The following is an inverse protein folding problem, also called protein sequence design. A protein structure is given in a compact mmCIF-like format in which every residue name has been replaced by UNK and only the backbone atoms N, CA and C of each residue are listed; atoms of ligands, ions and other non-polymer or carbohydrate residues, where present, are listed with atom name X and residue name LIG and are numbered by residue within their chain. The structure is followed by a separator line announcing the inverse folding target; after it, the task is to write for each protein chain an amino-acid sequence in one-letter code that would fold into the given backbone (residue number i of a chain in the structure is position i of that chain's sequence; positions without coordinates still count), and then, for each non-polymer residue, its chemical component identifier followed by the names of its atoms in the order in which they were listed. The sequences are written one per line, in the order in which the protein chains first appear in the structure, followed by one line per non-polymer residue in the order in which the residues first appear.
data_IF_087839885636
#
_entry.id   IF_087839885636
#
_cell.length_a   1.000
_cell.length_b   1.000
_cell.length_c   1.000
_cell.angle_alpha   90.00
_cell.angle_beta   90.00
_cell.angle_gamma   90.00
#
_symmetry.space_group_name_H-M   'P 1'
#
loop_
_entity.id
_entity.type
_entity.pdbx_description
1 polymer ?
#
# COMPACT_ATOMS: atom_id res chain seq x y z
N UNK A 1 -47.74 -4.22 14.97
CA UNK A 1 -47.48 -5.50 14.14
C UNK A 1 -48.98 -6.39 13.98
N UNK A 2 -48.57 -6.55 12.32
CA UNK A 2 -49.50 -7.41 11.96
C UNK A 2 -49.59 -8.52 12.42
N UNK A 3 -50.84 -9.28 12.35
CA UNK A 3 -51.00 -10.36 13.70
C UNK A 3 -51.07 -11.40 12.08
N UNK A 4 -49.69 -12.57 12.18
CA UNK A 4 -49.95 -13.43 11.36
C UNK A 4 -48.54 -14.23 12.34
N UNK A 5 -48.98 -15.85 11.70
CA UNK A 5 -48.43 -17.11 12.27
C UNK A 5 -47.20 -17.18 10.90
N UNK A 6 -45.71 -17.47 12.17
CA UNK A 6 -44.58 -17.45 11.11
C UNK A 6 -44.72 -19.09 10.64
N UNK A 7 -44.39 -18.91 9.44
CA UNK A 7 -44.52 -19.89 8.55
C UNK A 7 -43.47 -20.72 7.46
N UNK A 8 -42.99 -21.60 7.34
CA UNK A 8 -41.78 -22.33 6.48
C UNK A 8 -41.92 -22.39 5.41
N UNK A 9 -43.84 -22.36 5.13
CA UNK A 9 -44.22 -22.75 3.72
C UNK A 9 -44.50 -21.35 3.04
N UNK A 10 -43.46 -21.14 2.12
CA UNK A 10 -43.23 -20.27 0.96
C UNK A 10 -45.09 -19.97 -0.04
N UNK A 11 -45.85 -20.70 0.49
CA UNK A 11 -47.03 -20.44 -0.18
C UNK A 11 -48.07 -19.36 1.12
N UNK A 12 -47.69 -19.46 2.40
CA UNK A 12 -48.29 -18.64 3.03
C UNK A 12 -47.73 -17.36 3.04
N UNK A 13 -48.34 -16.40 3.95
CA UNK A 13 -47.80 -14.72 4.09
C UNK A 13 -47.00 -15.03 5.36
N UNK A 14 -46.98 -15.88 6.10
CA UNK A 14 -46.04 -15.72 7.49
C UNK A 14 -44.52 -16.03 7.21
N UNK A 15 -44.29 -16.37 6.06
CA UNK A 15 -43.01 -16.84 5.44
C UNK A 15 -42.47 -16.09 4.82
N UNK A 16 -42.66 -15.08 4.26
CA UNK A 16 -42.53 -13.58 3.97
C UNK A 16 -42.19 -12.83 4.68
N UNK A 17 -43.55 -12.82 5.79
CA UNK A 17 -43.90 -11.53 6.90
C UNK A 17 -42.78 -12.16 8.20
N UNK A 18 -42.15 -12.90 8.23
CA UNK A 18 -41.73 -13.23 9.58
C UNK A 18 -39.85 -12.68 9.62
N UNK A 19 -39.25 -12.29 8.57
CA UNK A 19 -38.14 -11.65 8.65
C UNK A 19 -38.25 -9.88 8.37
N UNK A 20 -39.40 -9.54 8.36
CA UNK A 20 -39.74 -8.33 8.42
C UNK A 20 -39.64 -7.91 9.88
N UNK A 21 -38.63 -6.67 9.87
CA UNK A 21 -38.59 -6.20 11.36
C UNK A 21 -40.05 -4.74 11.46
N UNK A 22 -40.96 -5.24 12.11
CA UNK A 22 -42.05 -5.20 12.94
C UNK A 22 -42.33 -3.90 14.48
N UNK A 23 -41.56 -4.54 15.31
CA UNK A 23 -41.11 -3.75 16.34
C UNK A 23 -40.02 -3.50 16.55
N UNK A 24 -40.42 -2.10 17.03
CA UNK A 24 -39.06 -0.77 17.49
C UNK A 24 -37.62 -1.49 17.56
N UNK A 25 -38.08 -2.66 18.81
CA UNK A 25 -36.84 -3.65 18.89
C UNK A 25 -35.65 -4.09 17.68
N UNK A 26 -37.04 -4.44 17.22
CA UNK A 26 -36.43 -5.42 15.92
C UNK A 26 -35.79 -4.33 14.49
N UNK A 27 -36.51 -3.60 14.47
CA UNK A 27 -35.95 -2.28 13.48
C UNK A 27 -34.40 -1.15 14.19
N UNK A 28 -34.60 -1.44 15.43
CA UNK A 28 -33.17 -0.55 16.14
C UNK A 28 -32.08 -1.91 15.88
N UNK A 29 -32.44 -3.05 15.64
CA UNK A 29 -31.36 -4.12 15.49
C UNK A 29 -31.14 -3.97 13.86
N UNK A 30 -31.72 -3.55 13.23
CA UNK A 30 -31.63 -3.85 11.73
C UNK A 30 -31.02 -2.07 11.27
N UNK A 31 -31.25 -1.11 11.84
CA UNK A 31 -30.89 0.18 12.00
C UNK A 31 -29.20 -0.51 12.26
N UNK A 32 -28.79 -0.75 13.26
CA UNK A 32 -27.54 -1.21 14.08
C UNK A 32 -26.70 -1.98 12.95
N UNK A 33 -27.00 -2.79 12.49
CA UNK A 33 -26.53 -3.55 11.15
C UNK A 33 -26.21 -2.81 9.80
N UNK A 34 -26.93 -1.83 9.52
CA UNK A 34 -27.34 -0.90 8.30
C UNK A 34 -26.25 0.33 8.54
N UNK A 35 -25.74 0.81 9.91
CA UNK A 35 -24.78 1.52 10.76
C UNK A 35 -23.37 1.10 9.99
N UNK A 36 -23.29 -0.14 10.95
CA UNK A 36 -22.13 -1.08 10.61
C UNK A 36 -21.59 -0.82 9.19
N UNK A 37 -22.73 -1.37 8.24
CA UNK A 37 -22.30 -1.71 6.97
C UNK A 37 -22.12 -0.50 6.11
N UNK A 38 -22.91 0.63 6.38
CA UNK A 38 -22.69 1.71 5.33
C UNK A 38 -21.04 1.96 6.09
N UNK A 39 -20.75 2.46 6.98
CA UNK A 39 -19.11 2.92 7.81
C UNK A 39 -18.41 1.60 7.27
N UNK A 40 -18.09 0.67 7.50
CA UNK A 40 -17.32 -0.37 6.74
C UNK A 40 -17.08 -0.21 5.15
N UNK A 41 -18.41 0.09 4.74
CA UNK A 41 -18.22 0.75 3.21
C UNK A 41 -17.67 1.48 2.72
N UNK A 42 -18.04 2.58 3.15
CA UNK A 42 -17.31 3.45 2.99
C UNK A 42 -15.87 3.60 3.65
N UNK A 43 -15.78 2.69 4.12
CA UNK A 43 -13.81 2.41 4.67
C UNK A 43 -13.47 1.48 3.46
N UNK A 44 -13.89 0.95 2.89
CA UNK A 44 -13.37 0.18 1.77
C UNK A 44 -13.45 0.51 0.63
N UNK A 45 -14.35 1.36 0.74
CA UNK A 45 -14.11 2.04 -0.88
C UNK A 45 -13.28 3.49 -0.91
N UNK A 46 -12.72 3.74 1.10
CA UNK A 46 -11.60 4.49 1.05
C UNK A 46 -10.15 3.61 0.40
N UNK A 47 -9.85 2.59 1.15
CA UNK A 47 -8.65 1.81 1.30
C UNK A 47 -8.63 1.07 0.24
N UNK A 48 -9.74 0.20 -0.33
CA UNK A 48 -9.33 -1.05 -1.15
C UNK A 48 -9.70 -0.94 -2.77
N UNK A 49 -10.59 0.02 -2.69
CA UNK A 49 -10.98 0.63 -3.79
C UNK A 49 -10.49 2.06 -4.49
N UNK A 50 -10.14 2.52 -3.45
CA UNK A 50 -9.41 4.13 -4.11
C UNK A 50 -9.98 4.84 -4.28
N UNK A 51 -11.83 4.90 -4.11
CA UNK A 51 -12.84 5.19 -4.77
C UNK A 51 -13.25 6.63 -3.73
N UNK A 52 -12.56 7.46 -3.33
CA UNK A 52 -13.33 8.50 -2.74
C UNK A 52 -14.04 9.17 -2.68
N UNK A 53 -14.33 9.77 -3.78
CA UNK A 53 -16.00 10.50 -4.25
C UNK A 53 -17.09 8.95 -3.67
N UNK A 54 -17.30 7.49 -3.89
CA UNK A 54 -18.28 6.75 -3.05
C UNK A 54 -18.64 6.94 -1.66
N UNK A 55 -16.86 6.83 -1.06
CA UNK A 55 -16.56 6.59 0.48
C UNK A 55 -17.69 7.57 0.71
N UNK A 56 -16.80 9.30 0.54
CA UNK A 56 -17.44 10.46 0.87
C UNK A 56 -19.31 10.58 0.64
N UNK A 57 -19.61 9.57 -0.43
CA UNK A 57 -20.82 9.71 -0.46
C UNK A 57 -21.68 8.54 0.47
N UNK A 58 -20.77 7.63 0.48
CA UNK A 58 -21.56 6.42 1.81
C UNK A 58 -21.56 7.15 3.19
N UNK A 59 -20.59 7.75 3.66
CA UNK A 59 -20.54 8.08 4.62
C UNK A 59 -21.42 9.45 5.03
N UNK A 60 -21.78 10.46 4.06
CA UNK A 60 -22.90 11.04 4.21
C UNK A 60 -24.21 10.76 3.95
N UNK A 61 -24.11 9.31 3.57
CA UNK A 61 -25.10 8.36 3.51
C UNK A 61 -25.55 8.10 5.28
N UNK A 62 -24.59 7.52 5.63
CA UNK A 62 -24.74 7.26 7.23
C UNK A 62 -24.90 8.33 7.78
N UNK A 63 -24.48 9.93 7.73
CA UNK A 63 -24.44 10.98 8.82
C UNK A 63 -26.17 11.12 8.10
N UNK A 64 -26.88 11.00 7.01
CA UNK A 64 -27.84 11.90 6.86
C UNK A 64 -28.95 10.80 7.29
N UNK A 65 -28.57 9.37 7.00
CA UNK A 65 -29.97 8.55 8.06
C UNK A 65 -29.99 8.34 9.17
N UNK A 66 -28.48 8.80 9.67
CA UNK A 66 -28.65 8.09 11.68
C UNK A 66 -27.48 8.92 12.06
N UNK A 67 -28.45 10.63 12.15
CA UNK A 67 -27.49 11.11 13.15
C UNK A 67 -27.22 10.74 14.69
N UNK A 68 -28.08 9.97 15.14
CA UNK A 68 -28.11 9.97 16.74
C UNK A 68 -26.06 8.90 16.65
N UNK A 69 -26.03 8.49 15.56
CA UNK A 69 -24.93 7.84 15.85
C UNK A 69 -23.59 8.16 16.12
N UNK A 70 -23.35 7.85 17.58
CA UNK A 70 -22.51 8.64 18.53
C UNK A 70 -21.10 7.31 18.13
N UNK A 71 -21.51 6.15 17.86
CA UNK A 71 -20.38 4.91 17.10
C UNK A 71 -19.71 5.64 15.86
N UNK A 72 -20.10 5.66 14.77
CA UNK A 72 -19.41 5.63 13.58
C UNK A 72 -19.43 7.14 12.80
N UNK A 73 -20.26 8.18 13.38
CA UNK A 73 -19.88 9.46 13.29
C UNK A 73 -18.98 10.10 13.46
N UNK A 74 -18.48 10.20 14.72
CA UNK A 74 -17.02 10.90 14.72
C UNK A 74 -15.92 10.63 13.89
N UNK A 75 -15.57 9.32 13.51
CA UNK A 75 -14.80 8.63 12.76
C UNK A 75 -15.05 8.91 11.44
N UNK A 76 -16.67 9.04 10.96
CA UNK A 76 -17.02 9.07 9.33
C UNK A 76 -16.40 10.72 9.26
N UNK A 77 -16.89 11.56 10.32
CA UNK A 77 -16.33 13.04 9.69
C UNK A 77 -15.43 13.49 9.78
N UNK A 78 -14.20 12.77 10.50
CA UNK A 78 -12.38 12.86 10.45
C UNK A 78 -12.25 12.58 9.51
N UNK A 79 -12.65 10.81 8.90
CA UNK A 79 -11.85 10.81 7.45
C UNK A 79 -12.79 11.35 6.34
N UNK A 80 -13.99 11.65 6.12
CA UNK A 80 -14.56 12.82 5.34
C UNK A 80 -13.71 13.67 5.29
N UNK A 81 -13.37 15.10 6.65
CA UNK A 81 -12.28 15.88 6.52
C UNK A 81 -10.44 15.67 5.57
N UNK A 82 -10.20 14.77 6.21
CA UNK A 82 -8.70 14.18 5.50
C UNK A 82 -9.23 14.02 3.88
N UNK A 83 -10.33 13.36 3.70
CA UNK A 83 -10.23 13.15 2.18
C UNK A 83 -10.95 14.17 1.08
N UNK A 84 -11.60 14.91 2.26
CA UNK A 84 -12.25 16.41 1.14
C UNK A 84 -11.02 17.20 1.43
N UNK A 85 -9.66 17.70 2.46
CA UNK A 85 -8.01 18.40 2.53
C UNK A 85 -7.49 17.85 0.71
N UNK A 86 -7.53 16.65 1.33
CA UNK A 86 -6.62 16.18 -0.11
C UNK A 86 -7.36 16.43 -1.67
N UNK A 87 -8.19 16.49 -2.07
CA UNK A 87 -9.48 17.19 -3.25
C UNK A 87 -9.18 17.74 -2.95
N UNK A 88 -8.78 18.80 -2.09
CA UNK A 88 -8.68 20.90 -2.38
C UNK A 88 -10.38 21.17 -2.28
N UNK A 89 -10.81 20.56 -1.55
CA UNK A 89 -12.39 20.81 -1.39
C UNK A 89 -12.63 21.46 0.16
N UNK A 90 -11.45 22.81 0.45
CA UNK A 90 -11.47 23.27 1.76
C UNK A 90 -12.67 23.59 2.31
N UNK A 91 -13.83 23.93 2.11
CA UNK A 91 -14.72 24.62 2.47
C UNK A 91 -15.81 23.41 2.78
N UNK A 92 -15.86 22.36 2.64
CA UNK A 92 -16.70 21.17 2.47
C UNK A 92 -16.16 20.75 3.77
N UNK A 93 -14.74 20.14 3.63
CA UNK A 93 -13.89 19.67 4.49
C UNK A 93 -14.07 20.64 6.08
N UNK A 94 -14.01 22.11 6.06
CA UNK A 94 -13.93 22.49 7.57
C UNK A 94 -15.21 22.53 7.77
N UNK A 95 -16.71 22.40 7.28
CA UNK A 95 -17.92 21.79 7.62
C UNK A 95 -18.03 20.28 8.20
N UNK A 96 -17.10 19.43 7.86
CA UNK A 96 -17.07 18.18 8.08
C UNK A 96 -15.91 18.20 9.95
N UNK A 97 -15.34 19.29 9.67
CA UNK A 97 -14.45 19.53 11.14
C UNK A 97 -15.20 19.91 11.88
N UNK A 98 -16.39 21.19 11.69
CA UNK A 98 -16.96 21.86 12.57
C UNK A 98 -17.75 20.50 13.10
N UNK A 99 -18.50 19.80 12.68
CA UNK A 99 -19.75 18.58 13.14
C UNK A 99 -18.79 18.01 14.24
N UNK A 100 -17.51 16.96 13.76
CA UNK A 100 -16.86 16.55 14.59
C UNK A 100 -16.84 17.51 15.64
N UNK A 101 -16.03 18.74 15.81
CA UNK A 101 -15.79 19.46 16.99
C UNK A 101 -17.00 20.25 17.70
N UNK A 102 -18.04 19.85 17.33
CA UNK A 102 -19.43 20.47 18.07
C UNK A 102 -19.88 19.07 18.98
N UNK A 103 -20.24 18.58 17.56
CA UNK A 103 -21.34 17.00 18.34
C UNK A 103 -20.17 16.21 19.16
N UNK A 104 -19.52 16.58 19.07
CA UNK A 104 -18.46 14.93 19.34
C UNK A 104 -17.16 15.39 20.17
N UNK A 105 -17.29 16.76 20.83
CA UNK A 105 -15.94 17.42 21.42
C UNK A 105 -15.00 16.65 21.98
N UNK A 106 -15.19 15.26 22.79
CA UNK A 106 -15.23 14.18 23.37
C UNK A 106 -13.96 13.28 22.98
N UNK A 107 -14.22 13.27 21.68
CA UNK A 107 -13.38 12.16 20.78
C UNK A 107 -11.78 12.99 20.67
N UNK A 108 -11.20 11.52 19.88
CA UNK A 108 -9.65 11.25 19.91
C UNK A 108 -9.82 11.86 18.52
N UNK A 109 -10.48 11.94 17.42
CA UNK A 109 -11.00 12.84 16.26
C UNK A 109 -10.54 13.92 16.60
N UNK A 110 -11.47 13.99 17.33
CA UNK A 110 -11.77 15.81 17.62
C UNK A 110 -11.07 16.84 18.27
N UNK A 111 -9.75 16.41 19.33
CA UNK A 111 -8.90 16.21 19.59
C UNK A 111 -7.23 16.83 18.87
N UNK A 112 -7.57 16.06 17.46
CA UNK A 112 -6.31 16.17 16.67
C UNK A 112 -7.34 17.20 16.19
N UNK A 113 -8.00 17.61 15.42
CA UNK A 113 -8.58 18.54 14.51
C UNK A 113 -8.79 19.85 15.07
N UNK A 114 -8.97 19.91 16.80
CA UNK A 114 -8.48 21.22 17.11
C UNK A 114 -7.25 21.85 17.15
N UNK A 115 -6.07 21.10 16.98
CA UNK A 115 -4.93 21.90 16.43
C UNK A 115 -5.07 22.50 14.77
N UNK A 116 -4.90 23.86 15.01
CA UNK A 116 -5.10 24.34 12.97
C UNK A 116 -3.93 23.88 12.48
N UNK A 117 -2.23 23.87 13.05
CA UNK A 117 -1.57 23.01 12.27
C UNK A 117 -1.72 21.37 12.14
N UNK A 118 -2.51 20.34 12.48
CA UNK A 118 -2.67 19.40 12.57
C UNK A 118 -2.41 19.14 11.00
N UNK A 119 -3.10 19.42 9.50
CA UNK A 119 -2.24 19.10 8.70
C UNK A 119 -1.10 19.54 8.00
N UNK A 120 -0.93 20.32 8.54
CA UNK A 120 0.75 20.70 8.24
C UNK A 120 1.70 19.95 8.90
N UNK A 121 1.68 19.70 10.58
CA UNK A 121 2.36 18.78 10.93
C UNK A 121 2.03 17.11 10.53
N UNK A 122 0.70 17.12 9.54
CA UNK A 122 0.59 15.62 9.11
C UNK A 122 1.85 15.41 7.65
N UNK A 123 1.43 16.74 7.42
CA UNK A 123 2.18 16.66 5.86
C UNK A 123 3.66 16.42 6.01
N UNK A 124 4.05 17.41 6.88
CA UNK A 124 5.65 17.18 7.82
C UNK A 124 5.75 15.79 8.28
N UNK A 125 5.13 14.98 8.81
CA UNK A 125 4.68 14.36 9.45
C UNK A 125 5.22 12.97 8.21
N UNK A 126 4.28 12.94 7.05
CA UNK A 126 4.93 11.88 5.65
C UNK A 126 6.01 12.48 5.37
N UNK A 127 6.23 13.81 5.20
CA UNK A 127 7.82 13.98 4.39
C UNK A 127 8.91 13.77 5.69
N UNK A 128 8.62 13.99 7.25
CA UNK A 128 9.85 13.39 7.86
C UNK A 128 9.86 12.22 8.15
N UNK A 129 8.82 11.17 8.17
CA UNK A 129 8.61 10.11 8.59
C UNK A 129 9.20 9.02 7.33
N UNK A 130 9.36 9.05 6.22
CA UNK A 130 10.47 8.40 5.31
C UNK A 130 11.96 8.94 5.52
N UNK A 131 12.10 9.77 5.91
CA UNK A 131 13.77 10.74 6.10
C UNK A 131 14.26 9.69 7.68
N UNK A 132 13.38 9.79 8.86
CA UNK A 132 13.97 9.61 9.83
C UNK A 132 13.70 8.15 10.01
N UNK A 133 12.68 6.97 9.29
CA UNK A 133 12.71 5.72 8.96
C UNK A 133 14.05 5.06 8.63
N UNK A 134 14.17 5.93 7.13
CA UNK A 134 15.45 5.71 6.61
C UNK A 134 17.00 5.76 7.22
N UNK A 135 16.90 7.05 7.79
CA UNK A 135 18.27 7.42 8.60
C UNK A 135 18.04 6.21 10.24
N UNK A 136 17.08 5.84 10.49
CA UNK A 136 17.44 4.89 11.72
C UNK A 136 17.72 3.84 11.05
N UNK A 137 16.78 3.38 9.72
CA UNK A 137 17.70 1.93 9.28
C UNK A 137 18.88 2.29 8.63
N UNK A 138 19.42 3.16 8.38
CA UNK A 138 20.50 3.10 8.13
C UNK A 138 21.58 2.83 9.47
N UNK A 139 21.05 3.88 10.82
CA UNK A 139 21.93 3.33 11.94
C UNK A 139 21.85 1.75 12.20
N UNK A 140 20.61 1.50 12.15
CA UNK A 140 20.28 0.05 12.67
C UNK A 140 21.52 -1.03 11.69
N UNK A 141 21.59 -1.11 10.46
CA UNK A 141 22.48 -1.86 9.16
C UNK A 141 23.73 -1.55 9.99
N UNK A 142 24.16 -0.15 9.86
CA UNK A 142 25.86 0.50 10.69
C UNK A 142 26.22 -0.18 11.87
N UNK A 143 25.14 -0.69 12.63
CA UNK A 143 25.03 -1.12 14.16
C UNK A 143 25.22 -0.27 15.51
N UNK A 144 24.78 0.84 15.08
CA UNK A 144 24.37 2.30 16.04
C UNK A 144 23.32 2.08 16.58
N UNK A 145 23.31 1.43 17.90
CA UNK A 145 22.05 0.58 18.16
C UNK A 145 21.94 1.66 19.09
N UNK A 146 22.34 2.67 19.99
CA UNK A 146 21.68 3.73 20.81
C UNK A 146 21.33 4.63 19.82
N UNK A 147 21.63 5.16 18.39
CA UNK A 147 20.83 6.09 17.83
C UNK A 147 19.50 5.49 17.25
N UNK A 148 19.30 3.95 17.28
CA UNK A 148 18.27 3.49 16.54
C UNK A 148 17.37 3.94 17.78
N UNK A 149 17.91 3.53 18.88
CA UNK A 149 16.86 3.68 20.15
C UNK A 149 16.25 4.67 20.51
N UNK A 150 17.43 5.87 20.13
CA UNK A 150 17.04 7.24 20.50
C UNK A 150 15.82 8.21 19.05
N UNK A 151 15.90 7.37 17.98
CA UNK A 151 15.52 7.71 16.77
C UNK A 151 13.36 6.64 17.32
N UNK A 152 13.80 5.55 17.93
CA UNK A 152 12.76 4.66 17.97
C UNK A 152 11.84 5.68 19.11
N UNK A 153 12.46 6.28 20.43
CA UNK A 153 11.88 6.73 21.55
C UNK A 153 11.45 8.42 20.75
N UNK A 154 11.81 9.00 20.22
CA UNK A 154 11.37 9.79 19.41
C UNK A 154 10.19 9.67 18.70
N UNK A 155 10.20 8.60 17.94
CA UNK A 155 9.12 8.59 17.37
C UNK A 155 7.97 8.14 18.12
N UNK A 156 8.34 7.48 19.28
CA UNK A 156 7.31 6.95 20.06
C UNK A 156 6.45 8.28 20.95
N UNK A 157 7.26 9.44 21.35
CA UNK A 157 7.18 10.66 21.71
C UNK A 157 6.52 11.37 20.67
N UNK A 158 6.85 11.68 19.67
CA UNK A 158 6.47 12.67 18.70
C UNK A 158 5.52 12.22 17.69
N UNK A 159 5.55 10.74 16.90
CA UNK A 159 4.40 10.06 16.38
C UNK A 159 3.82 9.04 16.93
N UNK A 160 3.00 8.78 17.68
CA UNK A 160 2.37 7.48 18.20
C UNK A 160 0.94 7.27 17.26
N UNK A 161 0.94 7.84 16.11
CA UNK A 161 -0.06 7.50 15.50
C UNK A 161 0.53 6.89 14.27
N UNK A 162 1.81 7.08 13.83
CA UNK A 162 2.62 6.63 12.82
C UNK A 162 2.49 5.56 12.27
N UNK A 163 1.50 5.39 10.44
CA UNK A 163 1.82 4.07 10.25
C UNK A 163 3.13 2.93 10.25
N UNK A 164 4.06 3.75 10.04
CA UNK A 164 5.48 3.38 10.41
C UNK A 164 5.63 2.52 11.91
N UNK A 165 5.06 3.43 13.06
CA UNK A 165 5.38 3.16 14.37
C UNK A 165 5.14 1.38 14.58
N UNK A 166 4.26 0.57 13.92
CA UNK A 166 5.15 -1.00 13.68
C UNK A 166 6.31 -1.34 13.71
N UNK A 167 7.32 -0.80 12.67
CA UNK A 167 8.29 -0.64 11.84
C UNK A 167 9.46 -0.35 13.15
N UNK A 168 9.00 1.46 13.88
CA UNK A 168 10.13 1.09 14.97
C UNK A 168 10.07 0.33 16.22
N UNK A 169 9.27 0.23 16.42
CA UNK A 169 8.53 -0.98 17.56
C UNK A 169 9.87 -1.79 17.63
N UNK A 170 9.65 -2.84 16.37
CA UNK A 170 9.98 -3.74 15.81
C UNK A 170 11.98 -3.76 15.96
N UNK A 171 12.25 -2.40 14.75
CA UNK A 171 13.53 -2.41 15.28
C UNK A 171 14.48 -2.01 16.09
N UNK A 172 12.99 -1.61 17.88
CA UNK A 172 13.62 -1.26 19.52
C UNK A 172 13.54 -3.08 20.02
N UNK A 173 12.47 -3.88 19.40
CA UNK A 173 12.68 -4.76 19.92
C UNK A 173 13.85 -5.64 19.53
N UNK A 174 14.55 -6.07 18.61
CA UNK A 174 15.58 -6.32 17.80
C UNK A 174 16.75 -5.66 18.73
N UNK A 175 17.02 -4.82 18.74
CA UNK A 175 17.93 -3.51 19.33
C UNK A 175 18.32 -4.22 20.81
N UNK A 176 17.04 -4.51 21.49
CA UNK A 176 17.11 -4.65 22.96
C UNK A 176 17.43 -6.30 22.98
N UNK A 177 16.64 -7.35 21.81
CA UNK A 177 17.84 -8.79 22.13
C UNK A 177 18.80 -8.79 22.48
N UNK A 178 19.71 -7.65 21.05
CA UNK A 178 21.22 -7.59 20.78
C UNK A 178 21.85 -6.97 22.00
N UNK A 179 21.05 -6.03 22.56
CA UNK A 179 21.84 -5.79 24.29
C UNK A 179 21.66 -6.77 25.32
N UNK A 180 20.66 -7.83 25.26
CA UNK A 180 20.85 -8.94 26.11
C UNK A 180 19.42 -8.71 26.60
N UNK A 181 18.39 -7.78 26.73
CA UNK A 181 16.89 -7.37 27.06
C UNK A 181 16.05 -8.11 26.80
N UNK A 182 15.77 -9.37 27.17
CA UNK A 182 14.83 -10.20 26.73
C UNK A 182 13.09 -9.57 26.73
N UNK A 183 13.25 -9.09 27.97
CA UNK A 183 11.95 -8.22 28.57
C UNK A 183 11.01 -7.34 27.74
N UNK A 184 12.53 -6.78 27.21
CA UNK A 184 11.76 -5.48 26.49
C UNK A 184 11.77 -6.05 24.95
N UNK A 185 12.43 -7.13 24.96
CA UNK A 185 11.98 -7.73 23.11
C UNK A 185 10.22 -8.08 23.19
N UNK A 186 10.56 -9.12 24.32
CA UNK A 186 9.15 -9.97 24.51
C UNK A 186 7.94 -9.07 24.28
N UNK A 187 7.89 -7.67 26.05
CA UNK A 187 6.99 -6.72 25.28
C UNK A 187 6.46 -6.47 24.16
N UNK A 188 7.85 -5.67 23.26
CA UNK A 188 7.55 -4.98 21.96
C UNK A 188 6.61 -5.88 21.14
N UNK A 189 7.68 -7.33 20.90
CA UNK A 189 6.85 -8.21 19.64
C UNK A 189 5.67 -8.21 20.53
N UNK A 190 4.57 -8.46 21.32
CA UNK A 190 3.60 -8.91 22.09
C UNK A 190 2.59 -7.89 21.79
N UNK A 191 3.38 -6.44 22.27
CA UNK A 191 2.45 -5.41 21.93
C UNK A 191 2.37 -5.12 20.29
N UNK A 192 3.24 -5.29 19.21
CA UNK A 192 2.96 -5.16 17.89
C UNK A 192 1.91 -6.47 17.18
N UNK A 193 2.08 -7.65 17.96
CA UNK A 193 0.89 -8.38 17.43
C UNK A 193 -0.64 -8.36 18.07
N UNK A 194 -0.44 -7.62 19.42
CA UNK A 194 -1.60 -6.74 19.87
C UNK A 194 -2.38 -5.87 19.20
N UNK A 195 -1.57 -4.79 19.42
CA UNK A 195 -1.71 -3.69 18.78
C UNK A 195 -1.94 -2.68 17.12
N UNK A 196 -1.47 -3.89 16.28
CA UNK A 196 -1.47 -3.99 14.88
C UNK A 196 -1.73 -5.15 14.26
N UNK A 197 -2.68 -6.12 14.42
CA UNK A 197 -3.41 -7.31 13.81
C UNK A 197 -3.62 -7.37 12.28
N UNK A 198 -3.26 -5.97 12.01
CA UNK A 198 -3.75 -6.47 10.15
C UNK A 198 -2.55 -5.96 9.36
N UNK A 199 -0.87 -6.25 10.10
CA UNK A 199 0.06 -5.92 9.66
C UNK A 199 1.22 -6.99 9.41
N UNK A 200 1.55 -7.38 8.50
CA UNK A 200 3.02 -8.49 8.42
C UNK A 200 3.81 -8.76 9.87
N UNK A 201 3.71 -7.83 10.34
CA UNK A 201 5.05 -7.72 11.66
C UNK A 201 4.04 -8.20 12.49
N UNK A 202 2.99 -8.56 12.52
CA UNK A 202 2.06 -9.07 13.22
C UNK A 202 2.20 -11.04 13.77
N UNK A 203 1.92 -11.28 12.80
CA UNK A 203 1.81 -12.70 11.97
C UNK A 203 3.68 -12.81 12.59
N UNK A 204 4.15 -12.37 12.07
CA UNK A 204 6.14 -12.14 12.84
C UNK A 204 6.50 -11.98 14.08
N UNK A 205 6.22 -11.26 14.85
CA UNK A 205 6.13 -11.01 16.65
C UNK A 205 5.29 -12.13 17.04
N UNK A 206 3.99 -12.46 16.46
CA UNK A 206 3.64 -13.78 17.00
C UNK A 206 3.91 -14.98 16.97
N UNK A 207 4.86 -15.50 15.64
CA UNK A 207 5.89 -16.33 15.54
C UNK A 207 7.19 -16.39 16.26
N UNK A 208 7.74 -15.21 16.58
CA UNK A 208 8.62 -14.73 17.57
C UNK A 208 8.41 -14.98 18.51
N UNK A 209 7.57 -14.78 19.41
CA UNK A 209 6.70 -14.58 20.76
C UNK A 209 7.03 -16.14 20.89
N UNK A 210 6.49 -17.36 20.21
CA UNK A 210 6.06 -18.55 20.38
C UNK A 210 7.50 -19.02 20.68
N UNK A 211 8.43 -19.11 19.17
CA UNK A 211 10.03 -18.90 19.74
C UNK A 211 10.38 -18.78 20.87
N UNK A 212 10.31 -17.64 21.37
CA UNK A 212 10.97 -17.81 23.17
C UNK A 212 10.31 -18.24 24.15
N UNK A 213 8.89 -18.45 23.92
CA UNK A 213 8.28 -19.38 24.85
C UNK A 213 8.46 -20.50 25.04
N UNK A 214 9.28 -21.48 23.61
CA UNK A 214 9.47 -22.78 23.58
C UNK A 214 11.15 -22.89 24.19
N UNK A 215 11.80 -21.56 24.61
CA UNK A 215 12.93 -21.39 25.35
C UNK A 215 13.86 -21.89 24.11
N UNK A 216 13.32 -21.26 22.97
CA UNK A 216 14.49 -21.03 21.85
C UNK A 216 15.23 -19.46 22.05
N UNK A 217 16.33 -19.37 21.83
CA UNK A 217 16.97 -17.72 22.07
C UNK A 217 17.77 -17.80 21.24
N UNK A 218 17.71 -16.00 20.60
CA UNK A 218 18.78 -16.00 19.63
C UNK A 218 20.13 -16.51 20.53
N UNK A 219 20.73 -17.05 19.77
CA UNK A 219 22.29 -17.58 19.88
C UNK A 219 23.48 -16.50 18.98
N UNK A 220 23.52 -15.87 19.60
CA UNK A 220 24.97 -15.10 18.60
C UNK A 220 24.13 -14.37 17.50
N UNK A 221 24.72 -13.28 17.11
CA UNK A 221 24.61 -12.31 16.84
C UNK A 221 25.29 -11.59 15.71
N UNK A 222 25.03 -13.02 15.15
CA UNK A 222 25.84 -13.07 13.25
C UNK A 222 24.51 -13.72 12.10
N UNK A 223 23.27 -13.30 12.54
CA UNK A 223 22.11 -13.50 11.48
C UNK A 223 21.13 -14.33 12.05
N UNK A 224 19.83 -14.15 11.51
CA UNK A 224 18.79 -15.48 11.99
C UNK A 224 18.44 -16.32 10.84
N UNK A 225 18.80 -17.51 10.69
CA UNK A 225 18.19 -18.52 9.20
C UNK A 225 17.10 -18.88 9.74
N UNK A 226 15.98 -18.42 8.56
CA UNK A 226 14.93 -18.93 8.46
C UNK A 226 14.70 -21.04 8.41
N UNK A 227 13.95 -21.78 8.90
CA UNK A 227 13.84 -23.19 8.10
C UNK A 227 14.27 -23.59 6.83
N UNK A 228 13.90 -22.05 5.85
CA UNK A 228 14.49 -22.85 4.29
C UNK A 228 15.68 -22.16 3.92
N UNK A 229 16.44 -21.64 4.98
CA UNK A 229 17.59 -21.07 4.52
C UNK A 229 18.17 -19.43 4.09
N UNK A 230 16.83 -18.50 4.28
CA UNK A 230 16.73 -17.75 4.36
C UNK A 230 17.34 -16.85 5.14
N UNK A 231 18.31 -15.59 4.74
CA UNK A 231 18.52 -14.35 6.07
C UNK A 231 17.37 -13.75 6.19
N UNK A 232 17.03 -13.18 7.47
CA UNK A 232 15.95 -12.01 7.72
C UNK A 232 16.86 -10.58 6.80
N UNK A 233 17.80 -10.62 6.48
CA UNK A 233 17.79 -9.61 5.62
C UNK A 233 17.53 -9.82 4.05
N UNK A 234 17.34 -10.89 3.71
CA UNK A 234 16.84 -11.79 2.33
C UNK A 234 15.42 -11.26 2.22
N UNK A 235 14.72 -12.09 3.73
CA UNK A 235 12.96 -11.12 3.95
C UNK A 235 12.78 -9.64 4.12
N UNK A 236 13.65 -8.71 4.56
CA UNK A 236 13.11 -7.67 4.60
C UNK A 236 13.12 -6.78 3.53
N UNK A 237 14.41 -7.51 2.59
CA UNK A 237 14.94 -6.73 1.27
C UNK A 237 13.46 -7.44 0.36
N UNK A 238 12.69 -8.53 0.80
CA UNK A 238 11.87 -8.96 -0.16
C UNK A 238 10.33 -8.34 0.47
N UNK A 239 10.14 -7.94 1.60
CA UNK A 239 9.24 -7.42 2.05
C UNK A 239 9.14 -5.52 1.52
N UNK A 240 10.55 -5.35 1.25
CA UNK A 240 10.85 -4.15 0.66
C UNK A 240 10.41 -4.04 -0.61
N UNK A 241 10.66 -5.16 -1.27
CA UNK A 241 10.92 -5.16 -2.91
C UNK A 241 9.09 -5.40 -3.11
N UNK A 242 8.60 -6.25 -2.14
CA UNK A 242 7.06 -6.76 -2.80
C UNK A 242 6.16 -5.07 -1.87
N UNK A 243 6.61 -3.74 -1.02
CA UNK A 243 5.69 -3.18 -0.76
C UNK A 243 6.58 -2.08 -1.67
N UNK A 244 7.56 -2.01 -2.90
CA UNK A 244 7.88 -0.94 -3.61
C UNK A 244 6.80 -1.19 -4.49
N UNK A 245 6.83 -2.92 -4.75
CA UNK A 245 6.31 -3.37 -6.47
C UNK A 245 4.41 -3.09 -6.31
N UNK A 246 3.61 -3.03 -4.46
CA UNK A 246 2.59 -2.29 -4.49
C UNK A 246 2.37 -1.00 -4.61
N UNK A 247 3.06 -0.37 -5.44
CA UNK A 247 3.15 1.01 -5.65
C UNK A 247 2.63 1.32 -7.30
N UNK A 248 2.88 -0.12 -8.02
CA UNK A 248 2.58 -0.04 -9.09
C UNK A 248 1.06 -0.91 -9.58
N UNK A 249 0.61 -0.05 -10.16
CA UNK A 249 -0.85 -0.60 -10.68
C UNK A 249 -0.93 -1.68 -12.02
N UNK A 250 -1.49 -2.17 -12.33
CA UNK A 250 -2.09 -3.24 -13.38
C UNK A 250 -3.17 -2.97 -13.93
N UNK A 251 -3.31 -2.52 -14.78
CA UNK A 251 -4.60 -2.68 -16.01
C UNK A 251 -4.47 -2.58 -17.33
N UNK A 252 -4.68 -3.59 -17.78
CA UNK A 252 -4.28 -4.11 -18.81
C UNK A 252 -4.97 -3.56 -20.38
N UNK A 253 -5.88 -2.99 -20.25
CA UNK A 253 -6.31 -1.97 -21.07
C UNK A 253 -6.42 -0.11 -21.28
N UNK A 254 -5.30 -0.07 -20.33
CA UNK A 254 -4.37 0.43 -20.06
C UNK A 254 -3.32 1.02 -21.15
N UNK A 255 -2.57 2.07 -21.88
CA UNK A 255 -1.87 2.24 -23.07
C UNK A 255 -0.47 2.38 -22.11
N UNK A 256 0.40 1.29 -22.74
CA UNK A 256 1.43 0.91 -22.58
C UNK A 256 2.60 1.41 -23.29
N UNK A 257 3.90 1.07 -22.66
CA UNK A 257 5.16 1.42 -23.64
C UNK A 257 5.82 0.70 -23.00
N UNK A 258 7.13 0.24 -23.93
CA UNK A 258 8.04 -0.32 -24.05
C UNK A 258 9.71 0.11 -23.61
N UNK A 259 10.23 -0.17 -22.30
CA UNK A 259 11.19 0.60 -22.34
C UNK A 259 12.45 -0.57 -22.38
N UNK A 260 13.59 -0.72 -23.54
CA UNK A 260 14.83 -1.01 -23.08
C UNK A 260 15.67 -0.27 -22.21
N UNK A 261 15.60 -0.98 -20.95
CA UNK A 261 17.07 -0.35 -19.89
C UNK A 261 18.15 -1.25 -20.39
N UNK A 262 19.38 -0.37 -20.48
CA UNK A 262 20.51 -0.58 -21.08
C UNK A 262 21.85 0.39 -20.50
N UNK A 263 22.94 -0.56 -20.19
CA UNK A 263 24.22 0.32 -19.32
C UNK A 263 24.83 0.21 -20.80
N UNK A 264 25.34 2.23 -20.58
CA UNK A 264 25.86 3.01 -21.68
C UNK A 264 27.60 2.32 -21.69
N UNK A 265 28.17 1.98 -20.50
CA UNK A 265 29.31 1.03 -20.24
C UNK A 265 29.42 -0.37 -21.37
N UNK A 266 28.05 -0.81 -21.67
CA UNK A 266 27.98 -2.21 -22.05
C UNK A 266 27.86 -2.37 -23.35
N UNK A 267 26.51 -1.40 -23.51
CA UNK A 267 25.73 -1.66 -24.90
C UNK A 267 25.53 -0.28 -25.80
N UNK A 268 26.13 0.01 -26.72
CA UNK A 268 25.84 1.15 -27.89
C UNK A 268 24.28 1.48 -27.68
N UNK A 269 24.19 2.53 -27.64
CA UNK A 269 22.77 2.90 -27.42
C UNK A 269 22.18 3.17 -29.22
N UNK A 270 23.29 3.85 -29.92
CA UNK A 270 23.08 4.31 -31.35
C UNK A 270 22.98 2.69 -31.87
N UNK A 271 23.03 1.58 -31.87
CA UNK A 271 23.32 0.51 -32.45
C UNK A 271 21.84 -0.06 -32.09
N UNK A 272 21.77 -0.19 -30.89
CA UNK A 272 20.25 -1.17 -30.54
C UNK A 272 19.36 0.02 -31.30
N UNK A 273 18.82 1.30 -30.56
CA UNK A 273 17.75 2.16 -31.65
C UNK A 273 18.05 1.93 -33.02
N UNK A 274 19.27 1.54 -33.43
CA UNK A 274 19.17 1.04 -35.42
C UNK A 274 18.29 -0.53 -35.30
N UNK A 275 18.90 -0.97 -34.54
CA UNK A 275 18.19 -2.54 -34.28
C UNK A 275 17.05 -2.60 -34.22
N UNK A 276 16.27 -2.00 -33.25
CA UNK A 276 15.30 -1.86 -33.17
C UNK A 276 14.34 -1.43 -34.32
N UNK A 277 14.70 0.07 -34.79
CA UNK A 277 14.25 0.86 -35.97
C UNK A 277 14.02 -0.12 -37.21
N UNK A 278 15.26 -0.88 -37.04
CA UNK A 278 14.81 -2.44 -38.50
C UNK A 278 14.29 -3.09 -38.49
N UNK A 279 13.94 -3.65 -37.02
CA UNK A 279 13.18 -4.57 -36.46
C UNK A 279 11.58 -3.70 -36.43
N UNK A 280 11.25 -2.71 -36.38
CA UNK A 280 9.91 -2.07 -36.43
C UNK A 280 9.35 -2.02 -38.48
N UNK A 281 10.57 -1.64 -38.84
CA UNK A 281 10.30 -1.23 -40.38
C UNK A 281 10.04 -2.98 -41.15
N UNK A 282 10.20 -3.58 -40.69
CA UNK A 282 10.36 -5.05 -41.09
C UNK A 282 9.43 -5.75 -40.55
N UNK A 283 8.66 -5.62 -39.67
CA UNK A 283 7.81 -6.53 -38.95
C UNK A 283 6.62 -5.99 -38.98
N UNK A 284 6.14 -4.30 -39.18
CA UNK A 284 5.15 -3.56 -38.90
C UNK A 284 5.05 -2.14 -39.90
N UNK A 285 4.07 -2.74 -40.66
CA UNK A 285 4.23 -1.53 -42.01
C UNK A 285 3.34 -0.74 -41.81
N UNK A 286 2.18 -0.74 -41.07
CA UNK A 286 1.19 0.24 -40.99
C UNK A 286 1.29 1.42 -39.87
N UNK A 287 1.92 0.52 -38.48
CA UNK A 287 2.13 1.29 -37.50
C UNK A 287 3.91 1.95 -37.53
N UNK A 288 3.20 3.11 -37.13
CA UNK A 288 4.22 3.81 -36.65
C UNK A 288 4.89 3.90 -34.64
N UNK A 289 5.77 3.60 -34.28
CA UNK A 289 6.65 3.43 -33.23
C UNK A 289 7.31 3.99 -32.98
N UNK A 290 6.87 5.51 -32.18
CA UNK A 290 7.61 6.28 -31.79
C UNK A 290 9.02 5.75 -31.30
N UNK A 291 10.61 6.27 -31.15
CA UNK A 291 11.47 5.95 -30.63
C UNK A 291 12.24 6.92 -29.91
N UNK A 292 12.34 7.15 -28.03
CA UNK A 292 12.81 7.52 -27.65
C UNK A 292 14.39 7.77 -26.47
N UNK A 293 14.96 8.42 -26.20
CA UNK A 293 15.95 7.84 -25.73
C UNK A 293 15.50 8.82 -24.41
N UNK A 294 15.22 8.12 -23.11
CA UNK A 294 14.70 8.59 -21.76
C UNK A 294 15.34 8.09 -20.96
N UNK A 295 15.35 9.16 -19.48
CA UNK A 295 15.63 8.53 -18.29
C UNK A 295 14.57 7.82 -17.09
N UNK A 296 14.52 6.68 -16.62
CA UNK A 296 14.07 6.37 -15.60
C UNK A 296 14.94 6.60 -14.39
N UNK A 297 14.57 7.42 -13.37
CA UNK A 297 15.07 7.86 -12.51
C UNK A 297 17.09 8.27 -12.97
N UNK A 298 17.74 6.92 -12.35
CA UNK A 298 19.32 7.15 -13.03
C UNK A 298 19.57 6.18 -14.27
N UNK A 299 18.32 5.77 -14.65
CA UNK A 299 18.39 4.31 -15.66
C UNK A 299 18.52 4.92 -17.25
N UNK A 300 19.02 4.79 -17.91
CA UNK A 300 19.16 4.89 -19.21
C UNK A 300 18.19 4.22 -19.95
N UNK A 301 16.61 4.48 -20.69
CA UNK A 301 16.20 3.49 -21.55
C UNK A 301 16.05 4.32 -23.23
N UNK A 302 15.86 2.96 -23.95
CA UNK A 302 14.96 3.37 -25.16
C UNK A 302 13.80 3.04 -25.11
N UNK A 303 13.00 4.15 -25.14
CA UNK A 303 11.73 3.80 -24.99
C UNK A 303 11.02 3.97 -26.44
N UNK A 304 9.96 2.98 -26.26
CA UNK A 304 9.07 2.86 -27.71
C UNK A 304 7.43 2.73 -27.26
N UNK A 305 6.89 3.37 -27.72
CA UNK A 305 5.81 4.30 -27.64
C UNK A 305 4.85 4.01 -29.16
N UNK A 306 3.66 4.12 -28.28
CA UNK A 306 2.24 3.70 -29.69
C UNK A 306 1.50 2.63 -29.60
N UNK A 307 1.76 1.65 -28.16
CA UNK A 307 1.08 0.69 -27.75
C UNK A 307 -0.25 1.31 -26.75
N UNK A 308 -1.52 0.26 -27.47
CA UNK A 308 -2.64 0.33 -27.01
C UNK A 308 -2.64 0.09 -25.73
N UNK A 309 -2.18 -1.35 -25.65
CA UNK A 309 -2.55 -1.92 -24.32
C UNK A 309 -1.34 -3.07 -23.99
N UNK A 310 -1.36 -3.99 -23.05
CA UNK A 310 -0.44 -4.38 -22.75
C UNK A 310 -0.64 -5.61 -24.04
N UNK A 311 -1.71 -6.25 -23.88
CA UNK A 311 -1.53 -7.32 -24.97
C UNK A 311 -0.74 -7.00 -26.59
N UNK A 312 -0.88 -5.32 -26.65
CA UNK A 312 -0.19 -5.04 -27.51
C UNK A 312 1.33 -5.38 -27.27
N UNK A 313 1.57 -4.84 -26.61
CA UNK A 313 3.25 -4.98 -25.95
C UNK A 313 4.26 -5.71 -26.04
N UNK A 314 3.21 -7.09 -25.53
CA UNK A 314 3.24 -8.58 -25.39
C UNK A 314 3.52 -9.08 -26.49
N UNK A 315 2.50 -9.11 -27.98
CA UNK A 315 2.77 -9.04 -28.97
C UNK A 315 4.17 -8.87 -29.58
N UNK A 316 4.39 -7.19 -29.59
CA UNK A 316 5.55 -6.74 -30.03
C UNK A 316 6.85 -7.17 -29.20
N UNK A 317 6.86 -7.81 -28.10
CA UNK A 317 7.44 -8.56 -27.28
C UNK A 317 7.99 -9.96 -27.82
N UNK A 318 7.16 -10.83 -28.23
CA UNK A 318 7.00 -11.69 -28.23
C UNK A 318 8.02 -12.52 -29.50
N UNK A 319 8.18 -11.14 -30.51
CA UNK A 319 8.25 -11.62 -31.68
C UNK A 319 9.57 -10.91 -32.16
N UNK A 320 10.48 -10.05 -30.79
CA UNK A 320 11.60 -9.18 -30.85
C UNK A 320 12.51 -9.69 -31.15
N UNK A 321 13.34 -9.90 -32.38
CA UNK A 321 14.52 -10.32 -32.32
C UNK A 321 15.38 -9.27 -33.48
N UNK A 322 16.64 -9.35 -33.40
CA UNK A 322 17.41 -8.51 -34.03
C UNK A 322 18.40 -9.09 -35.01
N UNK A 323 17.79 -9.31 -36.23
CA UNK A 323 18.10 -10.37 -37.27
C UNK A 323 18.51 -11.64 -37.31
N UNK A 324 17.23 -12.44 -36.17
CA UNK A 324 17.82 -13.35 -36.10
C UNK A 324 18.36 -13.91 -34.79
N UNK A 325 18.76 -13.09 -33.81
CA UNK A 325 19.59 -13.31 -32.71
C UNK A 325 18.23 -12.67 -31.59
N UNK A 326 18.35 -13.39 -30.68
CA UNK A 326 17.29 -13.04 -29.55
C UNK A 326 18.12 -12.04 -29.12
N UNK A 327 17.22 -10.44 -28.33
CA UNK A 327 17.41 -9.57 -27.57
C UNK A 327 18.42 -10.09 -26.32
N UNK A 328 18.90 -10.75 -25.27
CA UNK A 328 19.48 -10.94 -24.35
C UNK A 328 20.94 -11.63 -25.11
N UNK A 329 20.69 -12.19 -26.38
CA UNK A 329 21.99 -12.50 -26.87
C UNK A 329 22.88 -12.02 -27.76
N UNK A 330 21.97 -10.73 -28.38
CA UNK A 330 22.68 -9.98 -29.10
C UNK A 330 23.33 -8.74 -28.36
N UNK A 331 22.49 -8.42 -27.50
CA UNK A 331 22.98 -7.42 -25.99
C UNK A 331 22.82 -7.99 -24.68
N UNK A 332 23.69 -8.42 -24.24
CA UNK A 332 23.77 -9.24 -22.60
C UNK A 332 23.90 -8.00 -21.73
N UNK A 333 22.87 -8.18 -20.90
CA UNK A 333 22.30 -7.04 -19.78
C UNK A 333 21.16 -5.98 -20.63
N UNK A 334 20.50 -6.27 -21.50
CA UNK A 334 19.63 -5.70 -22.07
C UNK A 334 17.98 -6.59 -21.38
N UNK A 335 17.79 -5.30 -21.05
CA UNK A 335 16.27 -5.52 -20.04
C UNK A 335 15.45 -5.09 -20.59
N UNK A 336 14.42 -5.60 -20.48
CA UNK A 336 12.85 -5.53 -21.27
C UNK A 336 11.89 -5.14 -20.22
N UNK A 337 11.18 -4.47 -20.06
CA UNK A 337 10.23 -3.45 -19.20
C UNK A 337 9.17 -2.98 -19.79
N UNK A 338 7.79 -3.59 -19.86
CA UNK A 338 6.43 -2.94 -19.99
C UNK A 338 6.04 -1.93 -19.13
N UNK A 339 6.03 -0.63 -19.59
CA UNK A 339 5.16 -0.13 -18.58
C UNK A 339 3.91 0.74 -19.16
N UNK A 340 3.14 1.04 -18.07
CA UNK A 340 1.77 1.20 -18.12
C UNK A 340 1.94 2.50 -17.97
N UNK A 341 1.13 3.24 -18.36
CA UNK A 341 0.90 5.14 -18.35
C UNK A 341 0.98 5.65 -16.94
N UNK A 342 0.39 4.78 -16.20
CA UNK A 342 0.43 5.01 -14.49
C UNK A 342 1.51 4.74 -13.83
N UNK A 343 2.30 4.10 -14.27
CA UNK A 343 3.40 3.36 -13.69
C UNK A 343 4.82 4.25 -14.11
N UNK A 344 4.55 4.80 -15.63
CA UNK A 344 5.37 5.58 -16.12
C UNK A 344 6.52 7.26 -14.60
N UNK A 345 5.54 7.72 -14.75
CA UNK A 345 5.80 8.83 -13.57
C UNK A 345 6.39 8.00 -12.37
N UNK A 346 6.10 7.51 -11.64
CA UNK A 346 6.38 6.75 -10.73
C UNK A 346 7.74 6.19 -11.31
N UNK A 347 8.25 5.46 -11.77
CA UNK A 347 9.60 5.34 -12.33
C UNK A 347 10.55 5.69 -12.41
N UNK A 348 10.02 6.84 -13.56
CA UNK A 348 10.62 8.48 -12.97
C UNK A 348 11.12 9.45 -12.30
N UNK A 349 10.24 8.97 -11.22
CA UNK A 349 10.35 9.43 -9.94
C UNK A 349 11.21 8.48 -9.46
N UNK A 350 11.35 7.47 -9.11
CA UNK A 350 11.79 6.46 -8.40
C UNK A 350 12.18 5.30 -9.21
N UNK A 351 13.17 5.06 -9.59
CA UNK A 351 13.68 3.95 -10.26
C UNK A 351 14.10 2.45 -9.45
N UNK A 352 13.26 1.50 -8.77
CA UNK A 352 13.69 0.40 -8.28
C UNK A 352 13.32 -0.56 -9.69
N UNK A 353 14.60 -1.09 -10.31
CA UNK A 353 14.36 -1.67 -10.95
C UNK A 353 13.65 -3.44 -10.70
N UNK A 354 14.19 -3.40 -9.73
CA UNK A 354 14.02 -4.97 -8.78
C UNK A 354 12.38 -5.19 -8.38
N UNK A 355 11.82 -3.81 -7.72
CA UNK A 355 10.73 -3.80 -7.51
C UNK A 355 9.56 -3.77 -8.89
N UNK A 356 10.34 -3.12 -9.57
CA UNK A 356 9.13 -2.96 -11.45
C UNK A 356 9.35 -4.64 -11.78
N UNK A 357 10.30 -5.16 -11.65
CA UNK A 357 10.27 -6.87 -12.28
C UNK A 357 9.72 -7.32 -11.00
N UNK A 358 9.57 -7.48 -9.59
CA UNK A 358 8.67 -8.21 -8.95
C UNK A 358 7.42 -8.30 -9.55
N UNK A 359 6.82 -6.82 -9.92
CA UNK A 359 5.57 -6.40 -10.06
C UNK A 359 5.16 -7.45 -11.59
N UNK A 360 6.15 -7.27 -12.75
CA UNK A 360 6.05 -7.56 -13.97
C UNK A 360 5.86 -9.22 -13.59
N UNK A 361 6.49 -10.14 -12.53
CA UNK A 361 6.22 -11.56 -12.68
C UNK A 361 4.89 -11.72 -12.41
N UNK A 362 3.98 -10.80 -10.98
CA UNK A 362 3.16 -11.01 -10.71
C UNK A 362 1.71 -10.71 -12.11
N UNK A 363 1.85 -9.87 -12.77
CA UNK A 363 0.62 -9.36 -13.32
C UNK A 363 0.69 -9.73 -14.82
N UNK A 364 2.65 -9.80 -15.32
CA UNK A 364 2.61 -9.68 -16.90
C UNK A 364 3.54 -11.38 -17.26
N UNK A 365 3.67 -12.36 -16.33
CA UNK A 365 3.68 -13.27 -16.34
C UNK A 365 5.15 -13.90 -16.90
N UNK A 366 6.26 -13.23 -16.55
CA UNK A 366 7.65 -13.27 -16.89
C UNK A 366 8.00 -14.21 -15.75
#
# INVERSE_FOLDING_TARGET
VPDFEASEDPTQPGYYLQNIPFEQEQKEACYELIREALFQSGIIYREKMENRTLALKTFQELQTRFPEDSLHLPESYYLSYLMLMQDHRAEEAQQQRQFLLNDYPQTRQADYLRDEAFLAKLDAMYQSQDSLFAVTYQYFVEGASDAVVANCDYVDEHYPMSPLRPNFMFMRALEAVKQGDGDTFVRLIGEIAEKYPDTDLSALSSAMKTYWDEGRRPIGFDGFYLADGQTWEDSLAQLELDSLASLYSYNAAETHYLALAYSSDSINVNHLLFDVALYNFTNFLIRDYELSIEMLGAQEVLMIRSFENVEDVLRYVAWLNFQGQLPATKYPGLRILPISDSNLPLLQQRYSEDAYRRFLQDYYGE
#
